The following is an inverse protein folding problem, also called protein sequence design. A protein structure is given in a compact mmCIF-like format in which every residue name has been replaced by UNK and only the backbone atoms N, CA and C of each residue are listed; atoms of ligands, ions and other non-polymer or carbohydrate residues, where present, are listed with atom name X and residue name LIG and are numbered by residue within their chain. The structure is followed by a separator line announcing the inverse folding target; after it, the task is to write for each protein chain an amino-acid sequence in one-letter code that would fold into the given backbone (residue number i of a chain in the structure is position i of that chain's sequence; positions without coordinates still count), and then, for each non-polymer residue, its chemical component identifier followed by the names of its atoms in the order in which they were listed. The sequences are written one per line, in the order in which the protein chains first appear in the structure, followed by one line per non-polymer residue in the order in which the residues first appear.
data_IF_187662266852
#
_entry.id   IF_187662266852
#
_cell.length_a   1.000
_cell.length_b   1.000
_cell.length_c   1.000
_cell.angle_alpha   90.00
_cell.angle_beta   90.00
_cell.angle_gamma   90.00
#
_symmetry.space_group_name_H-M   'P 1'
#
loop_
_entity.id
_entity.type
_entity.pdbx_description
1 polymer ?
#
# COMPACT_ATOMS: atom_id res chain seq x y z
N UNK A 1 7.63 19.26 -7.53
CA UNK A 1 6.65 18.33 -7.86
C UNK A 1 5.24 19.21 -8.45
N UNK A 2 5.82 18.10 -10.04
CA UNK A 2 4.40 18.57 -10.84
C UNK A 2 3.24 17.70 -10.52
N UNK A 3 1.83 18.58 -11.00
CA UNK A 3 0.42 17.34 -10.90
C UNK A 3 0.76 16.37 -10.81
N UNK A 4 1.64 15.85 -12.16
CA UNK A 4 1.73 14.01 -11.89
C UNK A 4 2.52 13.18 -10.96
N UNK A 5 3.54 13.89 -10.16
CA UNK A 5 4.37 13.64 -9.52
C UNK A 5 3.50 13.65 -8.08
N UNK A 6 2.44 14.28 -7.90
CA UNK A 6 0.91 14.12 -6.68
C UNK A 6 0.59 12.75 -6.89
N UNK A 7 0.34 12.55 -8.10
CA UNK A 7 -0.71 11.08 -8.22
C UNK A 7 0.02 9.73 -8.29
N UNK A 8 1.30 9.73 -7.84
CA UNK A 8 2.37 8.80 -7.69
C UNK A 8 2.08 8.36 -6.04
N UNK A 9 1.79 9.47 -5.33
CA UNK A 9 1.72 9.33 -4.01
C UNK A 9 0.43 9.76 -3.14
N UNK A 10 -0.76 9.76 -3.70
CA UNK A 10 -2.05 10.03 -3.19
C UNK A 10 -2.41 9.49 -2.26
N UNK A 11 -1.74 7.85 -1.79
CA UNK A 11 -1.62 7.42 -0.77
C UNK A 11 -1.29 7.51 0.73
N UNK A 12 0.06 8.35 0.61
CA UNK A 12 0.74 8.80 1.47
C UNK A 12 0.36 10.22 1.83
N UNK A 13 0.33 11.06 0.93
CA UNK A 13 -0.65 12.36 0.76
C UNK A 13 -1.53 12.37 1.68
N UNK A 14 -2.47 11.64 1.20
CA UNK A 14 -3.82 11.29 1.83
C UNK A 14 -4.25 11.11 3.14
N UNK A 15 -2.98 9.52 3.36
CA UNK A 15 -3.29 9.08 5.24
C UNK A 15 -2.29 10.47 5.53
N UNK A 16 -1.64 11.68 5.49
CA UNK A 16 -1.33 12.85 6.67
C UNK A 16 -2.46 13.60 6.43
N UNK A 17 -3.85 13.78 5.79
CA UNK A 17 -5.18 14.75 5.66
C UNK A 17 -5.88 14.71 6.89
N UNK A 18 -5.94 13.35 7.55
CA UNK A 18 -6.43 13.67 8.76
C UNK A 18 -6.31 14.36 9.92
N UNK A 19 -4.82 14.28 10.24
CA UNK A 19 -3.62 15.42 10.87
C UNK A 19 -4.15 16.93 10.47
N UNK A 20 -4.16 16.98 9.66
CA UNK A 20 -3.78 18.47 9.13
C UNK A 20 -4.97 19.07 9.20
N UNK A 21 -6.49 18.27 8.92
CA UNK A 21 -7.49 18.95 9.23
C UNK A 21 -8.10 18.94 10.72
N UNK A 22 -7.16 18.22 11.65
CA UNK A 22 -7.34 18.42 13.01
C UNK A 22 -6.69 19.70 13.28
N UNK A 23 -5.73 20.14 12.90
CA UNK A 23 -4.72 20.93 13.36
C UNK A 23 -4.55 22.28 12.56
N UNK A 24 -5.06 22.45 11.30
CA UNK A 24 -5.66 23.80 10.61
C UNK A 24 -6.94 23.25 9.34
N UNK A 25 -7.85 23.15 10.11
CA UNK A 25 -8.71 22.40 8.84
C UNK A 25 -9.53 23.56 7.95
N UNK A 26 -9.39 24.85 7.97
CA UNK A 26 -9.58 25.78 7.02
C UNK A 26 -8.46 26.13 6.31
N UNK A 27 -7.32 25.57 6.31
CA UNK A 27 -6.22 25.10 5.24
C UNK A 27 -6.46 24.30 4.68
N UNK A 28 -6.26 23.09 5.49
CA UNK A 28 -6.86 21.50 4.64
C UNK A 28 -8.12 20.59 4.22
N UNK A 29 -8.97 21.83 4.44
CA UNK A 29 -10.38 21.20 3.42
C UNK A 29 -10.48 21.49 1.74
N UNK A 30 -9.76 22.48 1.38
CA UNK A 30 -9.34 22.68 0.03
C UNK A 30 -8.41 21.08 -0.56
N UNK A 31 -7.79 21.25 0.58
CA UNK A 31 -6.15 19.68 -0.20
C UNK A 31 -7.09 18.88 -0.02
N UNK A 32 -8.01 18.33 1.26
CA UNK A 32 -8.58 17.09 0.89
C UNK A 32 -9.63 16.79 -0.15
N UNK A 33 -10.14 17.90 -0.19
CA UNK A 33 -11.66 17.82 -1.71
C UNK A 33 -10.44 17.47 -2.45
N UNK A 34 -9.58 17.82 -2.86
CA UNK A 34 -8.68 18.22 -4.26
C UNK A 34 -7.91 16.87 -4.37
N UNK A 35 -7.37 16.28 -2.86
CA UNK A 35 -7.13 14.87 -2.84
C UNK A 35 -8.20 13.59 -3.10
N UNK A 36 -9.39 14.08 -2.75
CA UNK A 36 -10.67 13.15 -2.59
C UNK A 36 -11.04 13.09 -4.01
N UNK A 37 -11.02 14.49 -5.05
CA UNK A 37 -11.04 13.87 -6.48
C UNK A 37 -10.08 13.29 -7.55
N UNK A 38 -8.57 13.34 -6.61
CA UNK A 38 -7.92 12.72 -7.45
C UNK A 38 -7.69 11.12 -7.41
N UNK A 39 -8.06 10.83 -6.06
CA UNK A 39 -7.97 9.44 -5.84
C UNK A 39 -9.29 8.66 -6.16
N UNK A 40 -10.65 9.43 -6.77
CA UNK A 40 -11.80 9.16 -7.62
C UNK A 40 -11.52 9.11 -8.89
N UNK A 41 -10.72 9.63 -9.44
CA UNK A 41 -10.34 9.81 -10.73
C UNK A 41 -9.46 8.70 -11.46
N UNK A 42 -8.61 8.89 -10.69
CA UNK A 42 -7.34 7.73 -10.58
C UNK A 42 -7.71 6.00 -10.35
N UNK A 43 -8.87 6.46 -9.48
CA UNK A 43 -9.82 4.37 -9.51
C UNK A 43 -8.55 3.58 -9.15
N UNK A 44 -7.20 3.41 -8.29
CA UNK A 44 -6.43 2.18 -8.27
C UNK A 44 -6.79 1.78 -6.97
N UNK A 45 -6.17 0.49 -6.72
CA UNK A 45 -6.35 -0.44 -5.56
C UNK A 45 -6.32 0.71 -4.73
N UNK A 46 -7.29 0.73 -3.18
CA UNK A 46 -7.37 1.65 -2.17
C UNK A 46 -7.63 3.01 -1.98
N UNK A 47 -8.10 3.33 -3.52
CA UNK A 47 -8.27 4.88 -3.84
C UNK A 47 -9.68 5.32 -3.23
N UNK A 48 -10.71 4.08 -3.80
CA UNK A 48 -11.74 4.61 -3.03
C UNK A 48 -12.18 4.41 -1.69
N UNK A 49 -11.49 3.63 -1.01
CA UNK A 49 -11.03 3.73 0.52
C UNK A 49 -11.12 4.70 1.13
N UNK A 50 -9.68 5.26 1.09
CA UNK A 50 -9.16 6.55 1.10
C UNK A 50 -9.71 7.36 0.78
N UNK A 51 -10.73 7.73 -0.16
CA UNK A 51 -11.61 8.84 -0.51
C UNK A 51 -12.83 8.70 0.61
N UNK A 52 -13.03 7.25 0.72
CA UNK A 52 -14.22 7.58 1.51
C UNK A 52 -14.01 7.75 3.01
N UNK A 53 -12.65 7.41 3.39
CA UNK A 53 -12.54 8.18 4.98
C UNK A 53 -11.76 9.50 5.12
N UNK A 54 -11.57 9.96 3.67
CA UNK A 54 -11.42 11.07 3.81
C UNK A 54 -12.70 12.15 4.10
N UNK A 55 -13.53 11.38 3.01
CA UNK A 55 -15.04 12.09 2.65
C UNK A 55 -15.78 12.09 4.27
N UNK A 56 -15.25 11.15 5.64
CA UNK A 56 -16.32 10.66 6.19
C UNK A 56 -15.37 12.11 7.43
N UNK A 57 -14.29 12.31 7.43
CA UNK A 57 -13.37 13.18 8.42
C UNK A 57 -13.45 14.63 7.66
N UNK A 58 -14.10 14.86 6.79
CA UNK A 58 -14.40 16.43 6.25
C UNK A 58 -15.77 16.74 6.79
N UNK A 59 -16.44 15.13 6.90
CA UNK A 59 -17.91 15.20 7.63
C UNK A 59 -18.37 15.34 9.29
N UNK A 60 -17.06 14.98 9.34
CA UNK A 60 -17.22 14.10 10.96
C UNK A 60 -18.33 13.15 11.33
N UNK A 61 -17.82 12.32 10.54
CA UNK A 61 -19.03 11.09 10.76
C UNK A 61 -18.18 9.64 11.07
N UNK A 62 -18.76 8.77 11.58
CA UNK A 62 -17.96 7.69 11.64
C UNK A 62 -17.09 7.40 10.52
N UNK A 63 -16.29 6.20 10.26
CA UNK A 63 -15.64 5.50 9.23
C UNK A 63 -16.90 4.53 9.10
N UNK A 64 -17.19 3.78 8.15
CA UNK A 64 -18.37 3.05 7.24
C UNK A 64 -17.24 1.39 8.26
N UNK A 65 -16.26 1.01 8.29
CA UNK A 65 -15.63 -0.06 8.88
C UNK A 65 -14.96 -0.04 10.79
N UNK A 66 -14.82 -0.88 11.27
CA UNK A 66 -14.08 -1.27 12.27
C UNK A 66 -12.15 -0.85 12.22
N UNK A 67 -12.23 0.77 12.57
CA UNK A 67 -10.99 1.31 12.94
C UNK A 67 -10.28 0.43 13.38
N UNK A 68 -9.06 -0.01 13.12
CA UNK A 68 -7.78 -0.70 13.26
C UNK A 68 -6.43 0.07 13.43
N UNK A 69 -5.44 0.17 14.17
CA UNK A 69 -4.35 1.04 13.91
C UNK A 69 -3.30 0.17 13.22
N UNK A 70 -3.63 -0.29 12.18
CA UNK A 70 -2.41 -1.17 11.43
C UNK A 70 -1.80 -0.09 10.60
N UNK A 71 -0.49 -0.72 10.42
CA UNK A 71 0.95 -0.13 9.90
C UNK A 71 0.37 -0.39 8.44
N UNK A 72 0.13 0.27 7.47
CA UNK A 72 0.17 0.04 6.23
C UNK A 72 1.36 -0.46 5.70
N UNK A 73 2.64 0.19 5.91
CA UNK A 73 3.65 -0.61 5.11
C UNK A 73 4.40 -1.45 5.72
N UNK A 74 3.56 -2.27 7.12
CA UNK A 74 3.85 -3.40 7.03
C UNK A 74 3.27 -4.45 7.18
N UNK A 75 1.69 -3.92 6.36
CA UNK A 75 0.84 -5.03 5.65
C UNK A 75 1.11 -4.95 4.67
N UNK A 76 1.70 -4.07 3.88
CA UNK A 76 2.21 -3.62 2.58
C UNK A 76 3.55 -4.99 2.71
N UNK A 77 4.33 -4.78 3.18
CA UNK A 77 5.37 -5.72 3.08
C UNK A 77 5.11 -7.41 3.42
N UNK A 78 4.21 -7.46 3.96
CA UNK A 78 3.52 -9.36 4.40
C UNK A 78 2.78 -9.53 2.96
N UNK A 79 1.88 -8.49 2.31
CA UNK A 79 0.91 -8.49 1.20
C UNK A 79 1.75 -8.60 -0.51
N UNK A 80 3.40 -7.79 -0.34
CA UNK A 80 4.02 -8.27 -1.42
C UNK A 80 4.90 -9.14 -1.43
N UNK A 81 5.84 -9.92 -0.07
CA UNK A 81 6.42 -10.69 -0.07
C UNK A 81 6.86 -11.84 -0.64
N UNK A 82 7.62 -12.44 -0.98
CA UNK A 82 8.27 -13.62 -2.19
C UNK A 82 7.39 -15.21 -0.99
N UNK A 83 6.25 -15.30 -2.29
CA UNK A 83 5.27 -16.67 -1.98
C UNK A 83 6.35 -17.68 -1.45
N UNK A 84 7.48 -17.84 -2.04
CA UNK A 84 8.85 -19.27 -1.68
C UNK A 84 8.94 -18.86 -0.52
N UNK A 85 9.30 -17.96 0.13
CA UNK A 85 9.66 -17.72 1.28
C UNK A 85 8.57 -17.65 2.82
N UNK A 86 7.44 -17.38 2.51
CA UNK A 86 6.67 -17.69 3.09
C UNK A 86 4.97 -17.51 2.38
N UNK A 87 3.68 -18.19 2.72
CA UNK A 87 2.22 -18.13 2.55
C UNK A 87 1.93 -16.57 2.62
N UNK A 88 2.00 -15.81 3.40
CA UNK A 88 2.00 -14.40 3.78
C UNK A 88 1.72 -14.39 5.82
N UNK A 89 0.73 -13.89 6.33
CA UNK A 89 0.79 -13.52 7.71
C UNK A 89 -0.16 -13.42 8.06
N UNK A 90 -0.36 -12.37 9.44
CA UNK A 90 -2.05 -12.07 9.82
C UNK A 90 -1.78 -10.82 10.61
N UNK A 91 -2.88 -9.95 11.00
CA UNK A 91 -3.11 -8.56 11.74
C UNK A 91 -3.88 -9.42 12.80
N UNK A 92 -3.24 -8.68 13.76
CA UNK A 92 -3.74 -8.48 14.86
C UNK A 92 -4.82 -7.66 15.39
N UNK A 93 -6.72 -7.99 14.90
CA UNK A 93 -7.40 -6.44 15.15
C UNK A 93 -7.69 -6.37 16.31
N UNK A 94 -6.87 -6.47 17.53
CA UNK A 94 -6.70 -5.66 18.92
C UNK A 94 -5.60 -4.63 18.89
N UNK A 95 -5.06 -4.91 18.29
CA UNK A 95 -3.34 -4.08 18.38
C UNK A 95 -3.10 -3.55 17.06
N UNK A 96 -3.34 -3.96 16.15
CA UNK A 96 -3.06 -3.60 14.73
C UNK A 96 -1.76 -3.87 13.96
N UNK A 97 -1.09 -4.98 15.28
CA UNK A 97 0.28 -5.55 14.68
C UNK A 97 0.24 -6.60 13.44
N UNK A 98 1.29 -6.23 12.37
CA UNK A 98 1.48 -7.59 11.38
C UNK A 98 2.43 -8.50 12.00
N UNK A 99 2.01 -9.79 11.58
CA UNK A 99 3.18 -10.51 11.23
C UNK A 99 3.18 -11.41 10.59
N UNK A 100 4.08 -11.88 10.11
CA UNK A 100 4.86 -12.99 9.24
C UNK A 100 4.28 -14.25 9.26
N UNK A 101 3.86 -15.55 8.72
CA UNK A 101 3.45 -16.39 9.10
C UNK A 101 4.68 -17.28 10.24
N UNK A 102 6.05 -16.80 9.97
CA UNK A 102 7.27 -17.45 10.65
C UNK A 102 6.74 -17.24 12.10
N UNK A 103 5.71 -16.05 12.38
CA UNK A 103 5.83 -15.57 13.64
C UNK A 103 4.89 -17.17 14.86
N UNK A 104 3.95 -18.02 13.70
CA UNK A 104 3.42 -18.56 14.47
C UNK A 104 4.23 -19.96 14.70
N UNK A 105 5.11 -20.41 14.30
CA UNK A 105 6.10 -21.23 14.58
C UNK A 105 7.20 -21.02 15.77
N UNK A 106 7.20 -21.92 17.12
CA UNK A 106 7.81 -20.64 18.12
C UNK A 106 9.32 -21.67 17.76
N UNK A 107 9.44 -22.63 17.00
CA UNK A 107 11.21 -22.86 16.32
C UNK A 107 12.10 -21.63 15.50
N UNK A 108 11.01 -20.75 14.78
CA UNK A 108 11.37 -19.38 14.22
C UNK A 108 11.41 -18.48 15.14
N UNK A 109 10.50 -17.93 16.12
CA UNK A 109 10.74 -16.90 16.91
C UNK A 109 11.08 -16.99 18.51
N UNK A 110 10.89 -18.58 18.74
CA UNK A 110 10.99 -19.08 20.05
C UNK A 110 9.72 -19.29 20.71
N UNK A 111 9.37 -19.97 21.69
CA UNK A 111 8.05 -20.34 22.66
C UNK A 111 7.42 -19.46 23.00
N UNK A 112 8.40 -18.45 23.67
CA UNK A 112 7.25 -16.94 24.62
C UNK A 112 7.62 -16.22 23.62
N UNK A 113 7.55 -15.70 22.47
CA UNK A 113 6.99 -15.30 21.14
C UNK A 113 6.44 -15.45 20.16
N UNK A 114 6.60 -16.48 19.61
CA UNK A 114 5.19 -17.10 18.81
C UNK A 114 3.87 -17.21 19.15
N UNK A 115 3.04 -16.51 18.25
CA UNK A 115 1.78 -16.05 18.56
C UNK A 115 1.04 -17.52 18.24
N UNK A 116 -0.50 -17.59 19.15
CA UNK A 116 -1.52 -19.06 19.35
C UNK A 116 -2.35 -18.03 18.31
N UNK A 117 -2.65 -18.48 17.05
CA UNK A 117 -3.56 -18.45 16.10
C UNK A 117 -4.94 -18.53 16.12
N UNK A 118 -5.16 -20.12 16.64
CA UNK A 118 -5.74 -21.24 16.68
C UNK A 118 -6.84 -20.87 18.24
N UNK A 119 -5.93 -20.11 19.33
CA UNK A 119 -6.64 -19.86 20.27
C UNK A 119 -7.86 -18.78 20.32
N UNK A 120 -7.56 -17.63 19.51
CA UNK A 120 -8.48 -16.42 19.23
C UNK A 120 -8.84 -16.94 17.63
N UNK A 121 -9.62 -17.37 17.33
CA UNK A 121 -9.99 -17.40 15.60
C UNK A 121 -10.27 -15.80 15.44
N UNK A 122 -11.50 -15.11 15.58
CA UNK A 122 -11.68 -13.83 15.60
C UNK A 122 -10.64 -12.78 15.84
N UNK A 123 -9.55 -12.67 16.69
CA UNK A 123 -8.57 -11.81 16.73
C UNK A 123 -8.09 -11.74 15.48
N UNK A 124 -7.90 -12.39 14.74
CA UNK A 124 -6.56 -12.79 13.66
C UNK A 124 -7.19 -12.30 12.30
N UNK A 125 -6.86 -11.45 11.44
CA UNK A 125 -7.41 -11.23 10.44
C UNK A 125 -6.06 -12.15 9.57
N UNK A 126 -6.40 -13.30 8.58
CA UNK A 126 -5.36 -13.91 7.77
C UNK A 126 -5.00 -13.38 6.39
N UNK A 127 -3.58 -12.54 6.56
CA UNK A 127 -3.30 -12.23 5.06
C UNK A 127 -2.80 -13.17 4.10
N UNK A 128 -2.56 -13.33 2.62
CA UNK A 128 -2.46 -14.39 1.88
C UNK A 128 -1.39 -13.24 1.31
N UNK A 129 -0.09 -13.60 0.75
CA UNK A 129 0.65 -12.74 -0.45
C UNK A 129 -0.14 -13.28 -1.93
N UNK A 130 0.11 -12.07 -2.66
CA UNK A 130 -0.29 -11.61 -3.76
C UNK A 130 0.73 -12.60 -4.99
N UNK A 131 1.92 -12.70 -4.31
CA UNK A 131 2.88 -12.61 -5.32
C UNK A 131 3.47 -12.23 -6.28
N UNK A 132 4.20 -12.37 -7.26
CA UNK A 132 5.04 -11.45 -8.09
C UNK A 132 4.18 -10.67 -9.22
N UNK A 133 2.95 -10.90 -8.84
CA UNK A 133 2.24 -10.46 -10.46
C UNK A 133 1.62 -9.13 -10.45
N UNK A 134 1.53 -8.59 -9.47
CA UNK A 134 0.99 -7.49 -8.60
C UNK A 134 2.68 -6.57 -8.88
N UNK A 135 3.57 -6.87 -8.18
CA UNK A 135 4.64 -5.98 -8.63
C UNK A 135 4.89 -6.28 -9.87
N UNK A 136 4.91 -7.04 -10.72
CA UNK A 136 5.13 -7.25 -12.41
C UNK A 136 3.98 -6.15 -13.09
N UNK A 137 2.99 -5.70 -12.53
CA UNK A 137 2.10 -5.15 -13.17
C UNK A 137 2.03 -3.16 -12.97
N UNK A 138 3.32 -3.46 -11.67
CA UNK A 138 3.22 -1.73 -11.06
C UNK A 138 4.53 -1.41 -12.08
N UNK A 139 5.57 -2.25 -12.76
CA UNK A 139 6.68 -2.09 -13.10
C UNK A 139 5.97 -1.61 -14.69
N UNK A 140 5.20 -2.62 -15.21
CA UNK A 140 4.40 -2.25 -16.71
C UNK A 140 4.09 -1.08 -16.59
N UNK A 141 2.93 -0.78 -15.58
CA UNK A 141 2.73 0.48 -15.22
C UNK A 141 3.51 1.86 -15.14
N UNK A 142 4.68 1.54 -14.69
CA UNK A 142 5.87 2.72 -14.55
C UNK A 142 6.18 3.00 -15.84
N UNK A 143 6.61 2.22 -16.41
CA UNK A 143 7.13 1.85 -17.92
C UNK A 143 6.09 3.02 -18.94
N UNK A 144 4.89 2.44 -18.80
CA UNK A 144 4.42 2.74 -19.50
C UNK A 144 3.97 4.28 -19.50
N UNK A 145 3.54 5.30 -18.14
CA UNK A 145 3.62 6.75 -18.20
C UNK A 145 4.78 7.24 -17.96
N UNK A 146 5.98 6.84 -18.83
CA UNK A 146 6.98 7.81 -18.99
C UNK A 146 6.93 8.29 -20.21
N UNK A 147 7.15 9.98 -19.87
CA UNK A 147 7.22 10.71 -21.03
C UNK A 147 8.37 10.61 -22.67
N UNK A 148 9.35 10.60 -21.81
CA UNK A 148 10.48 10.09 -22.60
C UNK A 148 10.29 8.65 -23.31
N UNK A 149 9.87 8.35 -24.70
CA UNK A 149 9.64 7.55 -25.75
C UNK A 149 10.85 6.56 -25.63
N UNK A 150 12.24 7.09 -25.53
CA UNK A 150 13.25 5.81 -25.66
C UNK A 150 13.59 5.98 -24.62
N UNK A 151 13.02 6.26 -23.10
CA UNK A 151 13.35 5.46 -21.64
C UNK A 151 11.92 4.61 -21.49
N UNK A 152 11.01 4.73 -22.11
CA UNK A 152 9.86 4.15 -21.97
C UNK A 152 9.88 2.33 -22.81
N UNK A 153 10.28 2.59 -24.10
CA UNK A 153 10.60 1.33 -24.92
C UNK A 153 11.99 0.64 -23.96
N UNK A 154 12.39 1.35 -23.29
CA UNK A 154 13.95 0.78 -22.78
C UNK A 154 13.25 -0.31 -21.23
N UNK A 155 12.37 0.36 -20.82
CA UNK A 155 12.05 0.01 -19.58
C UNK A 155 10.89 -1.35 -20.14
N UNK A 156 9.85 -1.15 -20.67
CA UNK A 156 9.11 -1.97 -21.77
C UNK A 156 9.99 -3.45 -22.16
N UNK A 157 11.07 -3.33 -22.62
CA UNK A 157 12.06 -4.65 -23.00
C UNK A 157 12.69 -4.98 -21.53
N UNK A 158 12.85 -4.34 -20.40
CA UNK A 158 14.33 -4.85 -19.65
C UNK A 158 12.72 -5.94 -19.04
N UNK A 159 11.30 -5.58 -18.51
CA UNK A 159 10.33 -6.52 -17.93
C UNK A 159 10.45 -7.43 -18.28
N UNK A 160 10.27 -7.94 -19.40
CA UNK A 160 10.57 -9.63 -20.04
C UNK A 160 11.42 -10.36 -19.26
N UNK A 161 10.70 -12.10 -19.05
CA UNK A 161 11.22 -13.01 -18.41
C UNK A 161 12.24 -12.78 -17.02
N UNK A 162 13.23 -13.71 -16.95
CA UNK A 162 13.57 -14.41 -15.86
C UNK A 162 14.72 -13.31 -15.40
N UNK A 163 14.66 -12.73 -14.54
CA UNK A 163 15.74 -11.10 -13.66
C UNK A 163 15.12 -10.06 -14.09
N UNK A 164 13.72 -10.06 -14.39
CA UNK A 164 13.02 -8.51 -14.89
C UNK A 164 13.41 -7.52 -14.10
N UNK A 165 13.14 -7.89 -12.76
CA UNK A 165 13.32 -7.18 -11.67
C UNK A 165 14.74 -6.24 -11.72
N UNK A 166 15.86 -7.15 -11.31
CA UNK A 166 16.97 -6.60 -11.47
C UNK A 166 17.36 -5.79 -12.68
N UNK A 167 16.53 -6.03 -13.76
CA UNK A 167 17.52 -5.57 -14.84
C UNK A 167 16.35 -4.17 -14.64
N UNK A 168 15.22 -4.49 -14.31
CA UNK A 168 14.20 -3.13 -14.28
C UNK A 168 15.17 -1.81 -13.52
N UNK A 169 15.13 -2.28 -12.22
CA UNK A 169 15.95 -1.92 -11.15
C UNK A 169 17.57 -0.97 -11.38
N UNK A 170 17.87 -1.77 -12.11
CA UNK A 170 19.12 -1.18 -12.80
C UNK A 170 19.05 -0.22 -13.60
N UNK A 171 17.86 -0.14 -14.59
CA UNK A 171 17.63 0.49 -15.72
C UNK A 171 17.32 1.77 -14.97
N UNK A 172 16.33 1.94 -13.91
CA UNK A 172 15.29 2.64 -13.03
C UNK A 172 17.24 3.69 -12.60
N UNK A 173 17.64 3.03 -11.72
CA UNK A 173 18.80 4.09 -11.39
C UNK A 173 19.56 4.15 -12.51
N UNK A 174 19.82 3.43 -13.35
CA UNK A 174 20.52 4.85 -14.83
C UNK A 174 19.91 5.76 -15.68
N UNK A 175 18.73 6.07 -15.36
CA UNK A 175 18.39 6.56 -15.70
C UNK A 175 17.19 7.88 -14.40
N UNK A 176 18.15 7.80 -13.42
CA UNK A 176 17.76 8.81 -11.98
C UNK A 176 16.32 9.00 -11.81
N UNK A 177 15.76 7.39 -12.02
CA UNK A 177 14.15 7.46 -11.96
C UNK A 177 13.76 6.70 -10.83
N UNK A 178 15.31 6.50 -9.82
CA UNK A 178 14.47 5.51 -8.34
C UNK A 178 13.92 6.24 -7.43
N UNK A 179 13.59 7.40 -7.16
CA UNK A 179 13.01 8.21 -6.03
C UNK A 179 10.88 8.02 -6.95
N UNK A 180 11.09 8.48 -8.46
CA UNK A 180 9.96 8.31 -9.01
C UNK A 180 9.17 7.07 -8.85
N UNK A 181 10.03 5.87 -8.51
CA UNK A 181 9.81 4.76 -8.64
C UNK A 181 9.50 4.43 -7.41
N UNK A 182 10.47 4.81 -6.77
CA UNK A 182 9.92 4.49 -4.89
C UNK A 182 8.59 4.91 -4.59
N UNK A 183 8.38 6.29 -5.02
CA UNK A 183 7.17 6.80 -4.78
C UNK A 183 6.03 5.97 -5.30
N UNK A 184 5.58 5.69 -6.42
CA UNK A 184 4.65 4.98 -6.97
C UNK A 184 4.56 3.87 -6.81
N UNK A 185 5.57 2.91 -6.73
CA UNK A 185 5.26 1.83 -5.70
C UNK A 185 5.20 1.51 -4.65
N UNK A 186 5.37 2.53 -3.61
CA UNK A 186 4.97 2.78 -2.57
C UNK A 186 3.51 3.01 -2.33
N UNK A 187 3.16 3.76 -3.14
CA UNK A 187 2.06 4.40 -3.20
C UNK A 187 0.82 2.70 -3.51
N UNK A 188 1.14 2.89 -4.40
CA UNK A 188 0.00 1.38 -5.26
C UNK A 188 -0.02 -0.37 -4.39
N UNK A 189 1.01 -0.07 -2.86
CA UNK A 189 1.60 -1.39 -2.46
C UNK A 189 0.91 -0.84 -0.66
N UNK A 190 0.67 0.51 -0.63
CA UNK A 190 0.01 0.71 0.55
C UNK A 190 -1.44 0.93 -0.37
N UNK A 191 -1.73 1.26 -1.02
CA UNK A 191 -3.54 1.52 -1.49
C UNK A 191 -3.47 -0.02 -1.68
N UNK A 192 -2.53 -1.13 -2.37
CA UNK A 192 -3.27 -2.37 -2.05
C UNK A 192 -3.56 -3.22 -0.77
N UNK A 193 -2.55 -2.59 0.42
CA UNK A 193 -2.90 -3.27 1.89
C UNK A 193 -4.21 -2.34 2.39
N UNK A 194 -4.23 -1.08 1.71
CA UNK A 194 -5.79 -0.52 2.74
C UNK A 194 -7.14 -1.05 1.88
N UNK A 195 -6.88 -1.45 0.59
CA UNK A 195 -7.87 -1.95 0.13
C UNK A 195 -8.41 -3.19 0.59
N UNK A 196 -7.35 -3.96 0.91
CA UNK A 196 -7.42 -5.50 1.39
C UNK A 196 -7.72 -5.42 3.13
N UNK A 197 -7.43 -4.36 3.73
CA UNK A 197 -8.38 -3.96 5.08
C UNK A 197 -10.10 -3.75 5.24
N UNK A 198 -10.15 -2.97 3.52
CA UNK A 198 -11.39 -2.68 3.45
C UNK A 198 -12.65 -3.39 3.06
N UNK A 199 -12.19 -4.63 2.37
CA UNK A 199 -12.39 -5.38 1.61
C UNK A 199 -12.72 -6.51 2.82
N UNK A 200 -12.28 -6.21 4.38
CA UNK A 200 -12.30 -7.55 5.22
C UNK A 200 -12.95 -6.40 6.34
N UNK A 201 -13.90 -5.48 5.93
CA UNK A 201 -14.88 -4.15 6.91
C UNK A 201 -13.87 -3.49 7.44
N UNK A 202 -12.46 -3.56 7.72
CA UNK A 202 -11.67 -2.60 8.63
C UNK A 202 -11.28 -1.04 7.86
N UNK A 203 -10.83 -0.53 8.91
CA UNK A 203 -10.52 0.85 8.19
C UNK A 203 -9.11 1.05 8.71
N UNK A 204 -8.32 1.63 7.83
CA UNK A 204 -6.87 1.85 9.00
C UNK A 204 -6.92 3.28 9.91
N UNK A 205 -6.83 3.01 11.01
CA UNK A 205 -6.98 4.36 12.40
C UNK A 205 -5.99 5.11 12.15
#
# INVERSE_FOLDING_TARGET
MTGHDIDDALQQVGAGIPMALEQRRQEAEPVAMSVINRLTWRGGPGDRALAEDLLAVLRRVPLSGRVVPVALDMLSTVLEGDLDLSPGGYVDLRTGQVYDDSATDPMMVGEGAAIDVEEEPDRWLRVNRTGSRTAWQDMEAFAERQHDEAIRERLERVIEGKGAFSRFRDLVQGENLSEQWYTFSEDRQTGRAREFLADNGIRAG
#
